data_IF_980725143989
#
_entry.id   IF_980725143989
#
_cell.length_a   1.000
_cell.length_b   1.000
_cell.length_c   1.000
_cell.angle_alpha   90.00
_cell.angle_beta   90.00
_cell.angle_gamma   90.00
#
_symmetry.space_group_name_H-M   'P 1'
#
loop_
_entity.id
_entity.type
_entity.pdbx_description
1 polymer ?
#
# COMPACT_ATOMS: atom_id res chain seq x y z
N UNK A 1 7.91 -9.87 -4.50
CA UNK A 1 9.16 -10.17 -3.62
C UNK A 1 10.25 -11.02 -4.93
N UNK A 2 9.80 -12.68 -5.26
CA UNK A 2 10.64 -12.95 -6.12
C UNK A 2 11.12 -11.45 -7.61
N UNK A 3 9.85 -11.44 -8.34
CA UNK A 3 10.17 -10.80 -9.43
C UNK A 3 11.12 -9.79 -9.08
N UNK A 4 11.26 -8.98 -8.00
CA UNK A 4 12.43 -7.80 -8.04
C UNK A 4 13.21 -8.44 -7.14
N UNK A 5 13.98 -9.65 -7.05
CA UNK A 5 14.98 -9.67 -6.49
C UNK A 5 15.22 -10.18 -7.22
N UNK A 6 15.13 -10.92 -8.89
CA UNK A 6 15.30 -11.87 -10.05
C UNK A 6 15.61 -10.57 -11.00
N UNK A 7 15.32 -9.37 -10.99
CA UNK A 7 15.33 -7.91 -11.66
C UNK A 7 16.93 -7.47 -11.36
N UNK A 8 17.50 -8.03 -10.56
CA UNK A 8 19.23 -7.55 -10.26
C UNK A 8 19.95 -8.17 -11.32
N UNK A 9 19.33 -9.75 -11.54
CA UNK A 9 20.15 -10.32 -12.14
C UNK A 9 19.64 -10.00 -13.77
N UNK A 10 18.82 -9.48 -14.31
CA UNK A 10 18.30 -9.01 -16.11
C UNK A 10 18.77 -7.74 -16.01
N UNK A 11 18.52 -6.50 -15.06
CA UNK A 11 18.93 -5.28 -15.45
C UNK A 11 20.21 -5.39 -14.59
N UNK A 12 21.14 -4.56 -15.06
CA UNK A 12 22.73 -4.13 -14.42
C UNK A 12 23.54 -3.06 -14.55
N UNK A 13 22.70 -1.84 -13.86
CA UNK A 13 23.48 -0.63 -14.60
C UNK A 13 24.75 -0.52 -13.82
N UNK A 14 25.34 0.32 -14.93
CA UNK A 14 26.78 0.75 -14.53
C UNK A 14 27.10 1.29 -13.32
N UNK A 15 26.05 2.56 -13.13
CA UNK A 15 25.88 3.57 -11.88
C UNK A 15 24.85 3.32 -10.97
N UNK A 16 24.42 3.20 -9.93
CA UNK A 16 23.30 3.28 -9.25
C UNK A 16 23.39 4.80 -8.37
N UNK A 17 22.38 5.98 -8.15
CA UNK A 17 22.35 6.84 -7.17
C UNK A 17 20.74 6.48 -6.42
N UNK A 18 20.98 7.09 -5.18
CA UNK A 18 19.75 7.17 -4.87
C UNK A 18 19.86 8.38 -3.50
N UNK A 19 18.44 9.89 -4.43
CA UNK A 19 18.63 10.59 -3.71
C UNK A 19 17.62 10.46 -2.36
N UNK A 20 18.49 10.25 -1.17
CA UNK A 20 17.98 10.13 0.05
C UNK A 20 18.23 11.51 0.85
N UNK A 21 17.51 12.71 -0.07
CA UNK A 21 17.34 13.73 0.95
C UNK A 21 16.36 13.73 1.99
N UNK A 22 15.59 12.52 1.66
CA UNK A 22 14.40 12.50 2.69
C UNK A 22 14.16 10.86 2.54
N UNK A 23 13.48 10.59 3.69
CA UNK A 23 12.55 9.39 3.76
C UNK A 23 11.35 9.21 3.92
N UNK A 24 10.27 8.55 3.27
CA UNK A 24 9.01 8.31 3.70
C UNK A 24 8.92 7.06 4.43
N UNK A 25 8.63 7.44 5.47
CA UNK A 25 8.38 6.37 6.22
C UNK A 25 6.92 5.68 6.37
N UNK A 26 5.93 4.86 7.50
CA UNK A 26 4.75 4.59 7.60
C UNK A 26 4.28 4.38 6.02
N UNK A 27 4.81 3.79 5.30
CA UNK A 27 4.70 2.86 4.04
C UNK A 27 4.68 4.07 2.54
N UNK A 28 4.02 4.05 1.25
CA UNK A 28 4.32 4.68 0.20
C UNK A 28 3.57 5.71 -0.22
N UNK A 29 2.39 5.89 0.96
CA UNK A 29 2.02 7.64 0.37
C UNK A 29 1.70 8.13 1.84
N UNK A 30 2.34 8.93 1.93
CA UNK A 30 2.27 10.29 3.27
C UNK A 30 0.88 11.14 3.17
N UNK A 31 -0.09 11.12 4.36
CA UNK A 31 -1.19 11.60 3.96
C UNK A 31 -0.74 13.09 4.39
N UNK A 32 -1.39 13.82 4.15
CA UNK A 32 -1.23 15.53 3.68
C UNK A 32 -1.17 15.82 5.03
N UNK A 33 -2.20 15.78 5.93
CA UNK A 33 -2.61 16.86 7.43
C UNK A 33 -1.50 16.04 8.09
N UNK A 34 -0.60 15.03 8.06
CA UNK A 34 0.20 14.64 8.95
C UNK A 34 1.84 14.29 8.21
N UNK A 35 1.90 15.24 7.43
CA UNK A 35 3.26 15.11 6.50
C UNK A 35 4.84 15.02 7.43
N UNK A 36 4.26 15.93 8.19
CA UNK A 36 5.66 15.84 9.44
C UNK A 36 5.49 14.56 10.14
N UNK A 37 5.07 13.59 9.89
CA UNK A 37 4.96 12.22 10.48
C UNK A 37 5.78 11.34 9.25
N UNK A 38 5.31 11.58 8.12
CA UNK A 38 5.85 10.64 6.84
C UNK A 38 7.36 11.01 6.49
N UNK A 39 7.31 12.03 6.50
CA UNK A 39 8.62 13.08 5.81
C UNK A 39 9.84 13.25 6.98
N UNK A 40 10.93 12.13 6.67
CA UNK A 40 12.11 12.18 7.37
C UNK A 40 13.37 12.39 6.77
N UNK A 41 14.08 13.94 6.78
CA UNK A 41 15.51 14.44 6.69
C UNK A 41 16.04 13.47 7.04
N UNK A 42 16.97 12.83 5.75
CA UNK A 42 18.07 12.11 5.72
C UNK A 42 19.43 12.73 5.61
N UNK A 43 19.02 13.60 4.26
CA UNK A 43 20.49 14.27 3.94
C UNK A 43 21.63 13.64 3.41
N UNK A 44 21.43 12.28 2.57
CA UNK A 44 22.27 11.55 1.63
C UNK A 44 22.27 11.27 0.65
N UNK A 45 23.31 11.22 0.07
CA UNK A 45 23.13 10.33 -1.40
C UNK A 45 23.92 9.00 -1.24
N UNK A 46 23.05 8.16 -1.93
CA UNK A 46 23.88 6.78 -2.09
C UNK A 46 24.11 6.61 -3.25
N UNK A 47 25.41 6.15 -3.16
CA UNK A 47 25.71 5.84 -5.02
C UNK A 47 26.72 4.76 -5.22
N UNK A 48 26.78 3.93 -5.94
CA UNK A 48 27.71 2.79 -5.98
C UNK A 48 27.83 2.16 -7.74
N UNK A 49 28.36 1.21 -8.25
CA UNK A 49 28.15 0.22 -9.11
C UNK A 49 27.39 -0.62 -8.97
N UNK A 50 27.05 -1.56 -8.00
CA UNK A 50 25.80 -2.48 -7.71
C UNK A 50 24.54 -2.13 -6.89
N UNK A 51 23.78 -2.27 -7.63
CA UNK A 51 22.24 -1.71 -7.38
C UNK A 51 21.65 -2.11 -5.94
N UNK A 52 22.52 -3.70 -5.44
CA UNK A 52 22.24 -4.37 -4.55
C UNK A 52 22.62 -4.08 -3.20
N UNK A 53 23.75 -3.73 -3.85
CA UNK A 53 25.06 -3.01 -2.77
C UNK A 53 24.11 -1.95 -1.69
N UNK A 54 23.71 -0.96 -3.33
CA UNK A 54 23.24 0.09 -2.74
C UNK A 54 22.00 -0.19 -2.27
N UNK A 55 21.23 -0.14 -2.52
CA UNK A 55 19.63 -0.72 -1.86
C UNK A 55 19.72 -1.62 -0.57
N UNK A 56 20.99 -2.25 -0.44
CA UNK A 56 21.36 -3.35 1.35
C UNK A 56 21.97 -1.75 2.36
N UNK A 57 22.40 -0.56 1.50
CA UNK A 57 22.81 0.35 2.28
C UNK A 57 21.77 1.47 2.60
N UNK A 58 21.05 1.69 1.45
CA UNK A 58 19.50 2.32 1.88
C UNK A 58 19.02 1.78 2.91
N UNK A 59 18.64 0.25 2.53
CA UNK A 59 17.86 -0.33 3.91
C UNK A 59 18.79 -0.09 5.07
N UNK A 60 19.96 -0.71 5.74
CA UNK A 60 20.66 -0.39 6.83
C UNK A 60 20.25 1.06 7.43
N UNK A 61 20.79 1.96 6.38
CA UNK A 61 20.36 3.86 6.45
C UNK A 61 18.70 3.90 7.23
N UNK A 62 18.08 2.79 6.85
CA UNK A 62 16.63 2.99 7.03
C UNK A 62 16.23 1.98 8.90
N UNK A 63 18.02 1.38 9.19
CA UNK A 63 17.98 0.46 10.26
C UNK A 63 17.06 -1.00 9.98
N UNK A 64 17.12 -1.23 8.88
CA UNK A 64 16.95 -2.62 8.51
C UNK A 64 17.96 -3.43 8.22
N UNK A 65 17.85 -4.42 8.15
CA UNK A 65 18.90 -5.62 8.10
C UNK A 65 18.21 -6.40 6.44
N UNK A 66 18.86 -6.71 5.82
CA UNK A 66 19.30 -7.35 4.42
C UNK A 66 17.98 -8.56 4.63
N UNK A 67 18.07 -9.34 5.74
CA UNK A 67 17.59 -10.75 6.03
C UNK A 67 15.96 -9.95 6.13
N UNK A 68 15.77 -8.74 6.42
CA UNK A 68 14.57 -8.28 7.08
C UNK A 68 13.58 -8.05 5.54
N UNK A 69 14.10 -7.43 4.76
CA UNK A 69 13.70 -7.17 3.48
C UNK A 69 13.69 -8.25 2.51
N UNK A 70 12.27 -8.58 2.48
CA UNK A 70 12.17 -10.41 1.55
C UNK A 70 12.52 -10.29 0.17
N UNK A 71 12.54 -9.13 -0.86
CA UNK A 71 13.37 -8.94 -2.01
C UNK A 71 15.04 -8.82 -1.95
N UNK A 72 15.73 -8.05 -0.90
CA UNK A 72 16.87 -8.01 -0.93
C UNK A 72 17.36 -9.31 -0.17
N UNK A 73 16.81 -10.28 1.22
CA UNK A 73 17.43 -11.66 1.28
C UNK A 73 17.52 -12.40 0.08
N UNK A 74 16.26 -12.26 -0.52
CA UNK A 74 16.52 -13.02 -2.03
C UNK A 74 17.39 -12.87 -3.12
N UNK A 75 17.48 -11.42 -3.14
CA UNK A 75 18.78 -10.87 -4.28
C UNK A 75 19.73 -11.29 -3.48
N UNK A 76 19.98 -11.54 -2.36
CA UNK A 76 21.91 -11.93 -1.47
C UNK A 76 22.06 -13.25 -1.31
N UNK A 77 21.08 -13.69 -1.32
CA UNK A 77 20.87 -15.55 -1.12
C UNK A 77 21.74 -16.01 -2.21
N UNK A 78 21.19 -15.51 -3.43
CA UNK A 78 21.98 -15.52 -4.85
C UNK A 78 23.20 -15.12 -5.01
N UNK A 79 23.35 -13.76 -5.00
CA UNK A 79 24.55 -12.75 -5.33
C UNK A 79 25.80 -12.84 -4.88
N UNK A 80 25.32 -13.03 -2.82
CA UNK A 80 26.19 -12.62 -1.94
C UNK A 80 26.59 -11.32 -1.73
N UNK A 81 25.93 -10.53 -2.04
CA UNK A 81 26.54 -8.92 -1.87
C UNK A 81 26.81 -8.32 -0.51
N UNK A 82 25.84 -8.48 0.35
CA UNK A 82 25.68 -7.70 1.78
C UNK A 82 26.74 -8.10 2.04
N UNK A 83 27.58 -9.16 2.19
CA UNK A 83 28.79 -9.18 3.06
C UNK A 83 30.41 -8.69 2.42
N UNK A 84 30.53 -7.87 1.11
CA UNK A 84 31.17 -7.38 0.56
C UNK A 84 31.25 -5.98 0.27
N UNK A 85 30.49 -5.00 0.94
CA UNK A 85 30.29 -3.96 0.75
C UNK A 85 31.07 -2.92 1.60
N UNK A 86 31.94 -1.89 0.44
CA UNK A 86 32.94 -1.10 1.11
C UNK A 86 31.95 0.38 0.98
N UNK A 87 32.31 0.90 2.35
CA UNK A 87 31.21 1.86 2.74
C UNK A 87 32.33 3.17 2.14
N UNK A 88 32.45 3.90 1.41
CA UNK A 88 33.04 5.31 1.28
C UNK A 88 32.20 6.83 1.99
N UNK A 89 32.55 6.76 3.04
CA UNK A 89 31.77 7.82 3.82
C UNK A 89 31.37 7.48 5.15
N UNK A 90 30.64 8.56 6.15
CA UNK A 90 29.90 7.77 7.22
C UNK A 90 28.47 8.14 7.67
N UNK A 91 28.21 6.62 7.84
CA UNK A 91 26.73 6.01 8.12
C UNK A 91 26.26 6.14 9.14
N UNK A 92 27.81 6.48 10.44
CA UNK A 92 27.13 6.24 11.74
C UNK A 92 26.27 6.94 12.35
N UNK A 93 25.75 8.05 11.83
CA UNK A 93 24.72 9.01 12.05
C UNK A 93 23.56 8.22 12.17
N UNK A 94 23.28 7.20 11.03
CA UNK A 94 22.08 6.15 10.94
C UNK A 94 21.90 5.13 11.27
N UNK A 95 21.26 5.60 13.01
CA UNK A 95 21.26 4.75 14.23
C UNK A 95 20.19 4.22 14.65
N UNK A 96 18.71 4.75 13.76
CA UNK A 96 17.67 4.50 14.23
C UNK A 96 16.61 3.66 13.18
N UNK A 97 15.85 2.74 13.22
CA UNK A 97 14.63 2.05 12.78
C UNK A 97 13.58 3.25 12.74
N UNK A 98 12.97 3.36 11.51
CA UNK A 98 12.15 3.75 10.91
C UNK A 98 10.70 3.08 10.84
N UNK A 99 9.67 3.56 10.78
CA UNK A 99 8.84 2.51 10.80
C UNK A 99 7.97 2.64 9.59
N UNK A 100 7.63 1.34 8.81
CA UNK A 100 7.24 1.11 7.65
C UNK A 100 5.73 0.46 7.28
N UNK A 101 5.13 0.44 8.49
CA UNK A 101 3.47 0.64 8.72
C UNK A 101 2.69 1.23 8.53
N UNK A 102 1.59 1.71 7.82
CA UNK A 102 1.05 2.50 8.35
C UNK A 102 0.57 3.23 9.78
N UNK A 103 0.43 4.00 9.62
CA UNK A 103 -0.10 4.42 11.61
C UNK A 103 -1.55 4.17 11.89
N UNK A 104 -2.34 4.00 11.01
CA UNK A 104 -3.48 2.99 12.03
C UNK A 104 -4.70 4.28 12.33
N UNK A 105 -4.74 5.19 11.76
CA UNK A 105 -5.88 6.27 12.18
C UNK A 105 -7.27 6.39 11.71
N UNK A 106 -7.95 4.88 11.66
CA UNK A 106 -9.20 4.86 11.24
C UNK A 106 -10.12 5.34 11.70
N UNK A 107 -11.40 5.52 10.65
CA UNK A 107 -13.19 5.81 11.28
C UNK A 107 -13.24 4.87 12.79
N UNK A 108 -13.89 5.22 14.00
CA UNK A 108 -13.98 4.38 15.18
C UNK A 108 -15.33 3.53 14.62
N UNK A 109 -16.01 3.63 13.65
CA UNK A 109 -17.16 3.20 12.79
C UNK A 109 -16.78 1.91 12.18
N UNK A 110 -15.80 1.78 11.24
CA UNK A 110 -15.44 0.54 11.19
C UNK A 110 -14.83 -0.48 11.59
N UNK A 111 -15.45 -1.76 10.80
CA UNK A 111 -15.17 -3.23 11.81
C UNK A 111 -13.57 -4.13 10.76
N UNK A 112 -12.54 -3.84 11.51
CA UNK A 112 -11.65 -5.07 10.11
C UNK A 112 -11.68 -6.39 10.46
N UNK A 113 -12.11 -7.43 9.96
CA UNK A 113 -11.68 -8.86 9.71
C UNK A 113 -10.77 -9.07 8.94
N UNK A 114 -9.76 -10.05 9.74
CA UNK A 114 -8.93 -10.26 8.89
C UNK A 114 -8.47 -12.14 9.16
N UNK A 115 -8.84 -12.79 7.92
CA UNK A 115 -8.67 -14.17 8.32
C UNK A 115 -6.94 -14.70 9.13
N UNK A 116 -7.45 -15.78 9.92
CA UNK A 116 -5.95 -16.38 10.39
C UNK A 116 -5.61 -17.48 9.81
N UNK A 117 -5.51 -17.82 9.21
CA UNK A 117 -4.76 -18.86 7.59
C UNK A 117 -3.98 -17.79 6.65
N UNK A 118 -4.62 -16.49 6.22
CA UNK A 118 -3.87 -15.79 5.40
C UNK A 118 -4.74 -14.39 5.23
N UNK A 119 -3.80 -13.47 5.45
CA UNK A 119 -4.00 -12.08 5.15
C UNK A 119 -3.07 -11.17 4.47
N UNK A 120 -2.34 -11.13 2.94
CA UNK A 120 -1.38 -10.69 2.56
C UNK A 120 -1.09 -9.23 2.76
N UNK A 121 -0.47 -8.72 3.99
CA UNK A 121 -0.16 -7.39 4.08
C UNK A 121 -0.22 -6.42 2.43
N UNK A 122 1.20 -6.76 1.97
CA UNK A 122 1.17 -6.08 0.75
C UNK A 122 0.08 -6.54 -0.30
N UNK A 123 -0.84 -7.22 -0.49
CA UNK A 123 -1.48 -7.83 -0.95
C UNK A 123 -2.96 -6.96 -1.02
N UNK A 124 -3.90 -7.24 0.02
CA UNK A 124 -5.03 -7.03 0.54
C UNK A 124 -5.16 -6.35 1.49
N UNK A 125 -4.62 -6.23 2.18
CA UNK A 125 -4.48 -5.13 3.67
C UNK A 125 -4.05 -3.64 3.58
N UNK A 126 -2.62 -3.79 3.41
CA UNK A 126 -2.31 -2.29 3.74
C UNK A 126 -2.54 -1.32 2.83
N UNK A 127 -2.62 -2.02 1.51
CA UNK A 127 -3.16 -0.56 0.70
C UNK A 127 -4.81 -0.35 0.85
N UNK A 128 -5.45 -1.66 1.09
CA UNK A 128 -7.08 -1.24 1.63
C UNK A 128 -6.66 -0.18 2.90
N UNK A 129 -6.08 -0.40 3.91
CA UNK A 129 -6.53 0.69 4.92
C UNK A 129 -5.68 1.68 4.76
N UNK A 130 -4.09 1.60 4.02
CA UNK A 130 -3.76 3.03 3.82
C UNK A 130 -5.33 3.95 3.49
N UNK A 131 -5.19 3.41 2.03
CA UNK A 131 -6.72 4.43 1.62
C UNK A 131 -7.72 4.90 2.33
N UNK A 132 -8.23 3.73 3.64
CA UNK A 132 -9.24 4.24 4.35
C UNK A 132 -8.85 5.42 5.04
N UNK A 133 -7.10 5.39 5.61
CA UNK A 133 -6.60 6.24 6.61
C UNK A 133 -6.86 7.26 5.68
N UNK A 134 -6.38 7.16 4.72
CA UNK A 134 -6.00 8.84 3.90
C UNK A 134 -7.81 9.14 3.58
N UNK A 135 -8.63 8.62 2.81
CA UNK A 135 -9.60 8.84 3.01
C UNK A 135 -10.46 9.67 4.07
N UNK A 136 -10.02 8.91 5.43
CA UNK A 136 -10.31 9.66 6.82
C UNK A 136 -9.56 10.80 7.10
N UNK A 137 -8.42 10.81 7.30
CA UNK A 137 -7.85 11.62 7.46
C UNK A 137 -7.43 13.12 6.91
N UNK A 138 -7.29 12.72 5.36
CA UNK A 138 -6.97 14.05 4.59
C UNK A 138 -8.65 14.49 4.24
N UNK A 139 -9.33 13.84 4.34
CA UNK A 139 -11.00 14.06 3.64
C UNK A 139 -11.85 13.98 4.27
N UNK A 140 -11.53 13.38 5.48
CA UNK A 140 -12.79 13.70 6.39
C UNK A 140 -13.90 12.76 6.52
N UNK A 141 -13.23 11.24 5.79
CA UNK A 141 -14.89 10.77 5.80
C UNK A 141 -14.73 9.58 6.45
N UNK A 142 -15.99 9.65 7.25
CA UNK A 142 -16.40 8.60 8.05
C UNK A 142 -17.40 7.24 7.51
N UNK A 143 -17.96 6.52 8.67
CA UNK A 143 -18.66 5.53 7.88
C UNK A 143 -19.02 4.48 9.20
N UNK A 144 -20.02 4.17 9.26
CA UNK A 144 -20.03 2.77 9.54
C UNK A 144 -19.86 1.41 8.95
N UNK A 145 -19.45 0.60 8.88
CA UNK A 145 -19.05 -0.33 7.53
C UNK A 145 -18.13 -1.24 8.47
N UNK A 146 -18.14 -2.65 7.68
CA UNK A 146 -16.95 -3.72 7.55
C UNK A 146 -16.25 -3.88 6.60
N UNK A 147 -14.91 -4.42 6.59
CA UNK A 147 -13.57 -4.68 6.06
C UNK A 147 -13.04 -6.52 5.98
N UNK A 148 -13.63 -7.13 5.51
CA UNK A 148 -13.17 -8.73 5.24
C UNK A 148 -12.51 -9.21 4.73
N UNK A 149 -10.57 -9.06 5.29
CA UNK A 149 -9.76 -9.95 4.74
C UNK A 149 -9.52 -11.23 4.90
N UNK A 150 -8.63 -11.80 3.87
CA UNK A 150 -7.83 -13.25 3.67
C UNK A 150 -8.64 -14.28 4.23
N UNK A 151 -8.13 -15.84 4.38
CA UNK A 151 -8.37 -16.90 5.09
C UNK A 151 -8.79 -17.04 6.14
N UNK A 152 -9.12 -18.85 6.36
CA UNK A 152 -9.48 -19.00 7.46
C UNK A 152 -10.16 -17.52 8.32
N UNK A 153 -11.48 -17.88 7.91
CA UNK A 153 -12.12 -16.80 8.46
C UNK A 153 -12.63 -16.91 9.69
N UNK A 154 -13.09 -16.46 10.79
CA UNK A 154 -14.43 -16.44 11.72
C UNK A 154 -15.83 -17.04 11.67
N UNK A 155 -16.26 -17.91 11.38
CA UNK A 155 -18.06 -17.49 10.85
C UNK A 155 -18.62 -16.79 12.29
N UNK A 156 -18.09 -16.43 13.86
CA UNK A 156 -19.00 -15.82 14.70
C UNK A 156 -18.47 -14.32 14.30
N UNK A 157 -17.44 -14.39 14.20
CA UNK A 157 -17.23 -12.97 13.54
C UNK A 157 -17.67 -12.24 12.47
N UNK A 158 -17.65 -12.93 11.25
CA UNK A 158 -18.65 -12.63 10.03
C UNK A 158 -20.09 -12.71 10.44
N UNK A 159 -20.69 -12.97 11.23
CA UNK A 159 -22.04 -13.13 11.96
C UNK A 159 -22.47 -11.57 12.56
N UNK A 160 -21.21 -11.19 12.96
CA UNK A 160 -21.73 -9.80 13.68
C UNK A 160 -20.99 -8.69 13.04
N UNK A 161 -21.05 -8.93 11.38
CA UNK A 161 -20.61 -7.40 10.98
C UNK A 161 -21.62 -6.19 10.71
N UNK A 162 -20.65 -4.73 10.29
CA UNK A 162 -21.47 -3.70 10.04
C UNK A 162 -21.88 -3.70 8.89
N UNK A 163 -22.85 -3.26 8.11
CA UNK A 163 -23.29 -3.52 6.75
C UNK A 163 -23.04 -2.01 6.24
N UNK A 164 -22.58 -1.53 5.42
CA UNK A 164 -21.68 -2.41 4.29
C UNK A 164 -21.02 -3.36 4.78
N UNK A 165 -20.86 -4.26 3.65
CA UNK A 165 -19.83 -4.97 3.61
C UNK A 165 -18.34 -4.93 2.64
N UNK A 166 -17.25 -4.86 2.56
CA UNK A 166 -16.43 -4.75 1.84
C UNK A 166 -15.58 -6.30 1.77
N UNK A 167 -15.63 -7.14 1.23
CA UNK A 167 -14.65 -8.27 0.82
C UNK A 167 -13.60 -7.50 -0.14
N UNK A 168 -12.18 -8.13 0.50
CA UNK A 168 -11.49 -7.60 -0.04
C UNK A 168 -9.91 -8.84 -0.36
N UNK A 169 -9.93 -9.08 -1.69
CA UNK A 169 -8.89 -10.30 -1.94
C UNK A 169 -9.53 -11.85 -2.47
N UNK A 170 -9.23 -12.15 -3.50
CA UNK A 170 -9.72 -13.53 -3.77
C UNK A 170 -9.76 -14.52 -2.71
N UNK A 171 -9.60 -14.74 -1.88
CA UNK A 171 -9.42 -15.40 -0.72
C UNK A 171 -10.41 -14.99 0.36
N UNK A 172 -10.93 -13.98 0.48
CA UNK A 172 -11.77 -13.64 1.26
C UNK A 172 -13.53 -13.47 0.64
N UNK A 173 -13.48 -13.41 -0.50
CA UNK A 173 -14.10 -13.94 -1.39
C UNK A 173 -14.66 -15.15 -1.90
N UNK A 174 -13.53 -16.03 -1.94
CA UNK A 174 -13.81 -17.23 -2.13
C UNK A 174 -14.45 -18.10 -0.98
N UNK A 175 -14.01 -17.88 0.03
CA UNK A 175 -14.20 -18.41 1.43
C UNK A 175 -15.79 -17.54 1.76
N UNK A 176 -15.93 -16.74 1.95
CA UNK A 176 -17.04 -16.02 2.76
C UNK A 176 -18.32 -15.20 1.65
N UNK A 177 -17.99 -15.00 0.61
CA UNK A 177 -18.81 -13.81 -0.30
C UNK A 177 -19.99 -14.76 -0.29
N UNK A 178 -20.50 -15.79 -1.03
CA UNK A 178 -21.62 -16.23 -1.10
C UNK A 178 -22.44 -16.09 0.53
N UNK A 179 -22.14 -16.29 1.56
CA UNK A 179 -22.36 -16.59 2.92
C UNK A 179 -22.73 -15.13 3.47
N UNK A 180 -22.19 -13.98 3.09
CA UNK A 180 -22.15 -12.82 3.31
C UNK A 180 -23.26 -11.72 2.66
N UNK A 181 -23.31 -12.64 1.33
CA UNK A 181 -24.30 -11.97 0.46
C UNK A 181 -25.74 -12.43 0.69
N UNK A 182 -25.81 -13.28 1.09
CA UNK A 182 -27.12 -14.19 1.65
C UNK A 182 -27.03 -13.45 3.36
N UNK A 183 -26.31 -13.07 3.89
CA UNK A 183 -26.92 -12.58 5.13
C UNK A 183 -26.51 -11.27 5.28
N UNK A 184 -26.31 -10.35 4.40
CA UNK A 184 -26.24 -8.90 4.36
C UNK A 184 -26.61 -8.71 3.29
N UNK A 185 -27.66 -7.35 3.43
CA UNK A 185 -28.25 -6.55 2.44
C UNK A 185 -26.98 -5.91 1.13
N UNK A 186 -25.77 -5.46 1.91
CA UNK A 186 -24.68 -5.06 0.80
C UNK A 186 -23.68 -5.07 1.30
N UNK A 187 -23.33 -6.46 0.11
CA UNK A 187 -21.95 -6.17 0.03
C UNK A 187 -21.33 -5.79 -1.14
N UNK A 188 -20.01 -5.70 -1.09
CA UNK A 188 -19.12 -5.34 -2.00
C UNK A 188 -17.67 -6.27 -2.04
N UNK A 189 -17.60 -6.72 -3.12
CA UNK A 189 -16.35 -7.58 -3.37
C UNK A 189 -15.70 -7.41 -4.36
N UNK A 190 -13.97 -7.20 -4.06
CA UNK A 190 -13.13 -7.23 -4.93
C UNK A 190 -12.01 -7.56 -4.79
N UNK A 191 -12.49 -9.21 -5.81
CA UNK A 191 -11.88 -10.32 -6.30
C UNK A 191 -10.59 -10.49 -6.39
N UNK A 192 -10.05 -9.35 -6.55
CA UNK A 192 -8.28 -9.11 -6.98
C UNK A 192 -7.27 -9.14 -5.65
N UNK A 193 -6.03 -8.96 -5.42
CA UNK A 193 -5.23 -8.54 -4.64
C UNK A 193 -5.02 -7.28 -5.16
N UNK A 194 -4.34 -6.51 -4.72
CA UNK A 194 -4.24 -5.02 -4.64
C UNK A 194 -5.21 -3.99 -6.37
N UNK A 195 -6.32 -4.03 -6.10
CA UNK A 195 -6.89 -4.03 -6.81
C UNK A 195 -8.16 -2.39 -6.55
N UNK A 196 -6.59 -1.25 -6.14
CA UNK A 196 -6.72 -0.22 -5.43
C UNK A 196 -8.06 0.62 -6.00
N UNK A 197 -8.26 0.37 -7.10
CA UNK A 197 -9.47 1.16 -7.75
C UNK A 197 -10.71 1.02 -7.06
N UNK A 198 -10.82 -0.48 -7.20
CA UNK A 198 -12.41 -0.82 -6.59
C UNK A 198 -12.52 -1.00 -5.16
N UNK A 199 -11.28 -0.76 -4.19
CA UNK A 199 -11.38 -0.49 -3.13
C UNK A 199 -11.61 0.83 -2.56
N UNK A 200 -11.13 1.74 -4.09
CA UNK A 200 -11.30 3.54 -3.99
C UNK A 200 -12.60 3.74 -3.99
N UNK A 201 -13.27 2.97 -4.87
CA UNK A 201 -14.43 3.06 -5.08
C UNK A 201 -15.33 3.05 -4.16
N UNK A 202 -15.25 1.44 -3.70
CA UNK A 202 -16.28 1.14 -2.76
C UNK A 202 -16.06 1.95 -1.38
N UNK A 203 -14.59 2.29 -0.89
CA UNK A 203 -14.54 3.22 -0.13
C UNK A 203 -15.17 4.53 -0.03
N UNK A 204 -14.97 5.46 -1.00
CA UNK A 204 -15.91 6.76 -1.46
C UNK A 204 -17.45 6.49 -1.06
N UNK A 205 -17.83 5.09 -1.36
CA UNK A 205 -19.05 5.14 -1.07
C UNK A 205 -19.56 4.93 0.13
N UNK A 206 -19.09 4.42 0.51
CA UNK A 206 -19.46 4.09 2.00
C UNK A 206 -18.84 5.26 2.83
N UNK A 207 -17.76 5.52 2.75
CA UNK A 207 -17.45 7.21 3.28
C UNK A 207 -18.16 8.49 2.87
N UNK A 208 -19.01 8.43 2.21
CA UNK A 208 -19.78 9.40 1.36
C UNK A 208 -19.17 10.74 0.71
N UNK A 209 -18.05 9.99 0.72
CA UNK A 209 -17.31 10.95 -0.54
C UNK A 209 -17.26 10.78 -1.75
N UNK A 210 -16.91 11.92 -2.77
CA UNK A 210 -17.32 12.00 -3.88
C UNK A 210 -15.32 12.43 -4.81
N UNK A 211 -15.68 12.03 -5.86
CA UNK A 211 -14.47 11.93 -6.28
C UNK A 211 -13.69 13.28 -6.58
N UNK A 212 -14.45 14.70 -7.25
CA UNK A 212 -14.87 15.91 -6.77
C UNK A 212 -13.70 16.86 -5.84
N UNK A 213 -13.88 15.97 -4.44
CA UNK A 213 -13.17 15.80 -3.19
C UNK A 213 -11.81 15.86 -2.60
N UNK A 214 -11.44 14.68 -3.60
CA UNK A 214 -10.22 13.95 -3.81
C UNK A 214 -9.23 14.67 -4.73
N UNK A 215 -10.13 15.13 -6.09
CA UNK A 215 -9.18 16.05 -7.04
C UNK A 215 -9.87 17.17 -6.99
N UNK A 216 -9.01 18.55 -6.47
CA UNK A 216 -9.43 19.45 -6.44
C UNK A 216 -9.68 20.23 -8.45
N UNK A 217 -9.85 19.72 -8.94
CA UNK A 217 -10.56 20.02 -10.20
C UNK A 217 -11.85 20.42 -10.28
N UNK A 218 -12.46 21.48 -11.39
CA UNK A 218 -13.75 21.42 -11.70
C UNK A 218 -14.26 20.39 -12.06
N UNK A 219 -15.51 19.68 -12.22
CA UNK A 219 -16.60 18.42 -12.60
C UNK A 219 -16.65 18.74 -14.09
N UNK A 220 -16.22 19.79 -14.81
CA UNK A 220 -16.00 20.08 -16.14
C UNK A 220 -14.80 19.54 -17.02
N UNK A 221 -14.00 20.45 -15.95
CA UNK A 221 -12.51 19.39 -16.26
C UNK A 221 -11.95 18.50 -16.06
N UNK A 222 -12.66 17.88 -15.03
CA UNK A 222 -12.11 16.33 -15.32
C UNK A 222 -13.09 15.28 -16.22
N UNK A 223 -14.49 15.54 -15.80
CA UNK A 223 -15.27 14.75 -17.23
C UNK A 223 -14.14 15.31 -18.64
N UNK A 224 -13.89 16.31 -18.96
CA UNK A 224 -13.05 16.79 -20.39
C UNK A 224 -11.70 16.22 -20.45
N UNK A 225 -10.95 15.70 -19.59
CA UNK A 225 -9.80 15.12 -19.64
C UNK A 225 -9.88 13.81 -19.52
N UNK A 226 -11.07 12.81 -18.70
CA UNK A 226 -11.59 11.70 -18.77
C UNK A 226 -11.98 11.38 -20.01
N UNK A 227 -12.58 12.00 -20.93
CA UNK A 227 -13.17 11.95 -22.17
C UNK A 227 -11.60 11.96 -22.98
N UNK A 228 -10.92 12.81 -23.03
CA UNK A 228 -9.25 13.27 -23.72
C UNK A 228 -8.88 11.81 -23.58
N UNK A 229 -8.87 11.05 -22.43
CA UNK A 229 -8.04 9.91 -22.03
C UNK A 229 -8.53 8.74 -22.90
N UNK A 230 -9.82 9.00 -22.92
CA UNK A 230 -10.82 7.51 -23.42
C UNK A 230 -11.02 7.87 -25.08
N UNK A 231 -10.45 8.67 -25.57
CA UNK A 231 -10.31 8.76 -27.34
C UNK A 231 -9.06 8.92 -27.50
N UNK A 232 -7.88 9.19 -26.47
CA UNK A 232 -6.34 8.31 -26.68
C UNK A 232 -6.22 7.12 -26.24
N UNK A 233 -7.15 6.15 -26.06
CA UNK A 233 -7.20 4.86 -25.59
C UNK A 233 -6.52 4.42 -24.26
N UNK A 234 -6.73 5.13 -23.08
CA UNK A 234 -6.53 4.83 -21.75
C UNK A 234 -7.50 3.52 -21.56
N UNK A 235 -6.55 2.80 -21.34
CA UNK A 235 -7.07 1.38 -20.62
C UNK A 235 -7.00 1.55 -19.18
N UNK A 236 -6.88 2.60 -18.76
CA UNK A 236 -6.30 3.11 -17.02
C UNK A 236 -7.65 2.70 -16.23
N UNK A 237 -7.73 1.53 -15.37
CA UNK A 237 -8.61 1.02 -14.05
C UNK A 237 -8.97 2.17 -13.35
N UNK A 238 -9.51 3.33 -13.37
CA UNK A 238 -10.09 4.22 -12.79
C UNK A 238 -11.03 4.41 -11.73
N UNK A 239 -11.39 4.63 -10.56
CA UNK A 239 -12.87 5.16 -10.29
C UNK A 239 -13.61 5.82 -10.92
N UNK A 240 -14.69 5.48 -10.96
CA UNK A 240 -15.83 6.26 -11.58
C UNK A 240 -16.01 7.47 -11.22
N UNK A 241 -16.30 8.38 -11.55
CA UNK A 241 -16.56 10.04 -11.49
C UNK A 241 -17.18 10.53 -10.70
N UNK A 242 -18.33 9.19 -10.94
CA UNK A 242 -19.94 9.88 -10.61
C UNK A 242 -20.41 8.76 -9.46
#
# INVERSE_FOLDING_TARGET
HKLIADLYSLIKPDFVIVDGRHATVHGHYPLEKMLDRYIVPMGVYIAGDDALAVDTIAARILGYDVSEVEHLKLADEKHKVSGRIEVIGDISRFNRRYPHKHIGVYPEGVKIVKGKERACEEGCVDNTLMVLEMLHVDYGGRGEFSIVFGKGLDKKELENLKPPVLVVGPCAVEEAGDFLKKRYRKVVEVPYCNDLAAVLTALMKFMKLKATQLVPIPATSLIAEWIKAKLHGSTAHTPPLF
#
